data_IF_873157030919
#
_entry.id   IF_873157030919
#
_cell.length_a   1.000
_cell.length_b   1.000
_cell.length_c   1.000
_cell.angle_alpha   90.00
_cell.angle_beta   90.00
_cell.angle_gamma   90.00
#
_symmetry.space_group_name_H-M   'P 1'
#
loop_
_entity.id
_entity.type
_entity.pdbx_description
1 polymer ?
#
# COMPACT_ATOMS: atom_id res chain seq x y z
N UNK A 1 -60.62 -26.03 32.01
CA UNK A 1 -61.33 -25.03 33.47
C UNK A 1 -60.35 -24.29 34.80
N UNK A 2 -60.38 -22.71 34.08
CA UNK A 2 -61.03 -22.19 34.86
C UNK A 2 -61.08 -22.17 36.65
N UNK A 3 -60.91 -20.87 37.35
CA UNK A 3 -61.20 -19.73 37.53
C UNK A 3 -60.66 -18.95 38.78
N UNK A 4 -60.05 -17.57 38.01
CA UNK A 4 -60.08 -16.07 39.72
C UNK A 4 -59.26 -16.70 40.15
N UNK A 5 -58.25 -15.61 40.55
CA UNK A 5 -58.04 -13.93 40.84
C UNK A 5 -58.47 -13.26 42.09
N UNK A 6 -57.65 -12.27 42.76
CA UNK A 6 -58.02 -11.30 43.64
C UNK A 6 -56.81 -11.33 44.45
N UNK A 7 -56.44 -9.84 44.86
CA UNK A 7 -55.83 -8.63 44.87
C UNK A 7 -55.92 -7.80 45.75
N UNK A 8 -55.14 -6.79 45.70
CA UNK A 8 -54.66 -5.55 46.45
C UNK A 8 -53.72 -4.88 46.02
N UNK A 9 -53.59 -3.53 45.10
CA UNK A 9 -53.63 -2.31 45.29
C UNK A 9 -52.70 -1.60 46.36
N UNK A 10 -52.37 -0.38 45.32
CA UNK A 10 -52.11 1.03 45.97
C UNK A 10 -51.16 1.98 44.64
N UNK A 11 -51.01 2.07 43.62
CA UNK A 11 -50.91 3.74 43.44
C UNK A 11 -49.93 4.63 43.71
N UNK A 12 -49.06 5.03 42.92
CA UNK A 12 -48.67 5.96 43.39
C UNK A 12 -48.07 6.46 41.76
N UNK A 13 -48.59 8.14 41.66
CA UNK A 13 -47.82 9.01 40.72
C UNK A 13 -48.06 10.18 41.19
N UNK A 14 -46.14 10.60 40.75
CA UNK A 14 -46.77 12.06 40.28
C UNK A 14 -45.70 12.60 39.21
N UNK A 15 -46.73 13.04 38.16
CA UNK A 15 -46.15 14.33 37.86
C UNK A 15 -44.84 14.91 37.11
N UNK A 16 -44.51 15.29 36.14
CA UNK A 16 -42.73 15.78 35.49
C UNK A 16 -43.31 17.63 36.06
N UNK A 17 -42.19 18.30 36.27
CA UNK A 17 -41.41 19.60 35.84
C UNK A 17 -39.88 19.42 36.32
N UNK A 18 -38.88 20.02 35.54
CA UNK A 18 -38.16 21.14 35.58
C UNK A 18 -36.58 20.44 34.91
N UNK A 19 -36.33 21.21 34.22
CA UNK A 19 -35.43 21.93 33.93
C UNK A 19 -33.47 21.06 33.55
N UNK A 20 -33.29 20.61 32.75
CA UNK A 20 -31.61 21.10 32.44
C UNK A 20 -31.20 20.92 30.66
N UNK A 21 -30.80 22.05 30.37
CA UNK A 21 -29.92 21.66 29.49
C UNK A 21 -29.79 20.93 28.07
N UNK A 22 -30.44 21.55 26.48
CA UNK A 22 -29.83 20.64 25.59
C UNK A 22 -28.10 20.89 25.52
N UNK A 23 -27.33 19.31 25.74
CA UNK A 23 -26.42 19.07 25.33
C UNK A 23 -26.68 19.18 24.16
N UNK A 24 -25.30 19.77 23.43
CA UNK A 24 -24.84 19.39 21.84
C UNK A 24 -24.50 18.65 21.48
N UNK A 25 -25.38 17.57 21.07
CA UNK A 25 -25.40 16.37 20.15
C UNK A 25 -24.15 16.70 18.97
N UNK A 26 -23.52 16.38 18.92
CA UNK A 26 -22.40 16.80 17.90
C UNK A 26 -23.09 15.98 16.81
N UNK A 27 -23.89 16.73 15.91
CA UNK A 27 -24.31 16.53 14.53
C UNK A 27 -23.41 16.13 13.39
N UNK A 28 -22.86 14.75 13.07
CA UNK A 28 -22.33 14.77 11.76
C UNK A 28 -20.88 13.92 11.94
N UNK A 29 -21.04 12.53 12.78
CA UNK A 29 -20.02 11.33 12.22
C UNK A 29 -20.71 10.63 11.10
N UNK A 30 -19.80 11.59 9.86
CA UNK A 30 -20.20 10.82 8.77
C UNK A 30 -19.72 9.60 8.87
N UNK A 31 -20.11 8.43 9.25
CA UNK A 31 -20.14 6.66 8.95
C UNK A 31 -21.19 6.91 7.69
N UNK A 32 -20.27 6.05 6.62
CA UNK A 32 -20.33 5.57 5.54
C UNK A 32 -20.99 6.22 4.43
N UNK A 33 -20.35 6.57 3.44
CA UNK A 33 -20.84 6.49 1.98
C UNK A 33 -20.97 5.33 1.59
N UNK A 34 -21.67 4.27 1.85
CA UNK A 34 -22.34 3.12 1.10
C UNK A 34 -23.38 3.55 0.22
N UNK A 35 -22.47 3.22 -1.05
CA UNK A 35 -23.36 2.77 -2.33
C UNK A 35 -22.43 4.06 -3.51
N UNK A 36 -21.80 5.00 -3.42
CA UNK A 36 -21.03 5.77 -4.11
C UNK A 36 -20.03 5.12 -5.21
N UNK A 37 -19.51 5.26 -6.13
CA UNK A 37 -18.81 5.35 -7.38
C UNK A 37 -17.64 5.68 -6.61
N UNK A 38 -16.76 4.77 -5.71
CA UNK A 38 -15.36 5.04 -4.77
C UNK A 38 -13.95 5.16 -5.82
N UNK A 39 -13.54 5.97 -5.98
CA UNK A 39 -12.17 6.27 -6.63
C UNK A 39 -11.49 4.98 -6.02
N UNK A 40 -11.24 4.34 -6.69
CA UNK A 40 -10.34 2.94 -6.30
C UNK A 40 -9.35 3.44 -7.39
N UNK A 41 -9.14 3.83 -8.13
CA UNK A 41 -7.82 4.19 -9.47
C UNK A 41 -7.11 5.46 -9.52
N UNK A 42 -6.06 5.43 -9.94
CA UNK A 42 -5.19 6.53 -10.16
C UNK A 42 -5.82 7.58 -11.12
N UNK A 43 -6.18 6.83 -12.02
CA UNK A 43 -7.11 7.29 -13.52
C UNK A 43 -8.37 7.51 -13.03
N UNK A 44 -9.16 7.88 -12.34
CA UNK A 44 -9.94 8.29 -11.79
C UNK A 44 -10.27 9.65 -10.73
N UNK A 45 -8.93 10.23 -10.80
CA UNK A 45 -8.54 11.37 -10.44
C UNK A 45 -8.87 12.37 -11.73
N UNK A 46 -9.11 13.26 -11.47
CA UNK A 46 -8.57 14.44 -12.72
C UNK A 46 -6.57 14.53 -12.54
N UNK A 47 -6.35 15.09 -14.04
CA UNK A 47 -4.72 15.49 -13.57
C UNK A 47 -4.11 15.83 -13.04
N UNK A 48 -4.41 17.09 -12.31
CA UNK A 48 -4.01 17.59 -11.54
C UNK A 48 -3.84 17.03 -10.13
N UNK A 49 -5.11 16.03 -9.56
CA UNK A 49 -4.94 15.45 -8.50
C UNK A 49 -3.95 14.18 -8.93
N UNK A 50 -3.89 13.41 -9.70
CA UNK A 50 -3.43 12.07 -10.07
C UNK A 50 -1.67 12.42 -9.95
N UNK A 51 -1.23 13.65 -10.71
CA UNK A 51 -0.17 14.32 -10.26
C UNK A 51 0.23 13.91 -8.96
N UNK A 52 -0.43 15.15 -8.45
CA UNK A 52 0.03 15.40 -6.78
C UNK A 52 -0.01 14.20 -6.22
N UNK A 53 -1.06 13.14 -6.54
CA UNK A 53 -0.75 11.99 -5.58
C UNK A 53 0.63 10.98 -5.81
N UNK A 54 0.52 10.97 -7.62
CA UNK A 54 2.20 10.25 -7.93
C UNK A 54 3.53 10.67 -7.32
N UNK A 55 3.56 12.11 -7.30
CA UNK A 55 4.76 12.85 -6.78
C UNK A 55 5.19 12.19 -5.31
N UNK A 56 3.82 11.99 -5.04
CA UNK A 56 4.27 11.38 -3.49
C UNK A 56 3.97 9.91 -2.94
N UNK A 57 3.81 8.82 -4.05
CA UNK A 57 3.60 8.17 -3.59
C UNK A 57 4.08 6.64 -4.87
N UNK A 58 4.57 7.34 -6.30
CA UNK A 58 5.23 6.68 -6.83
C UNK A 58 6.67 6.69 -6.91
N UNK A 59 7.38 5.80 -6.37
CA UNK A 59 8.72 5.88 -5.92
C UNK A 59 9.45 6.25 -7.39
N UNK A 60 9.20 6.55 -8.30
CA UNK A 60 10.28 6.87 -9.56
C UNK A 60 10.17 8.66 -9.50
N UNK A 61 9.14 8.85 -9.22
CA UNK A 61 8.88 10.32 -8.65
C UNK A 61 9.56 10.95 -7.43
N UNK A 62 9.17 10.26 -6.40
CA UNK A 62 9.22 10.43 -5.37
C UNK A 62 10.99 10.63 -4.74
N UNK A 63 11.49 9.31 -5.71
CA UNK A 63 13.13 9.35 -5.29
C UNK A 63 13.88 10.08 -6.55
N UNK A 64 13.22 10.81 -7.53
CA UNK A 64 13.98 11.05 -8.78
C UNK A 64 14.35 10.07 -9.63
N UNK A 65 14.28 8.31 -9.69
CA UNK A 65 15.41 7.18 -10.10
C UNK A 65 14.42 7.32 -11.64
N UNK A 66 16.38 6.77 -12.38
CA UNK A 66 16.50 7.05 -13.55
C UNK A 66 16.22 5.69 -13.91
N UNK A 67 16.57 5.51 -15.66
CA UNK A 67 16.46 3.80 -16.00
C UNK A 67 17.69 3.58 -15.90
N UNK A 68 19.22 4.51 -15.62
CA UNK A 68 20.45 4.11 -15.15
C UNK A 68 20.59 4.01 -13.89
N UNK A 69 19.47 4.21 -12.54
CA UNK A 69 19.63 3.63 -11.29
C UNK A 69 20.21 2.10 -11.06
N UNK A 70 21.44 2.23 -10.37
CA UNK A 70 21.40 1.05 -10.12
C UNK A 70 20.54 0.79 -8.66
N UNK A 71 20.42 -1.17 -8.80
CA UNK A 71 19.31 -2.03 -7.84
C UNK A 71 20.40 -2.85 -7.41
N UNK A 72 20.18 -3.36 -6.45
CA UNK A 72 21.10 -4.40 -5.96
C UNK A 72 20.15 -5.69 -5.13
N UNK A 73 20.61 -6.68 -4.73
CA UNK A 73 19.69 -7.63 -4.27
C UNK A 73 20.92 -8.66 -4.09
N UNK A 74 20.56 -9.09 -2.53
CA UNK A 74 21.27 -10.47 -2.17
C UNK A 74 20.23 -11.84 -1.96
N UNK A 75 21.17 -12.64 -2.89
CA UNK A 75 20.57 -13.99 -3.16
C UNK A 75 21.11 -15.33 -3.31
N UNK A 76 20.52 -16.27 -3.20
CA UNK A 76 21.40 -17.56 -3.40
C UNK A 76 21.79 -17.69 -4.96
N UNK A 77 22.70 -18.34 -5.48
CA UNK A 77 23.65 -18.29 -6.45
C UNK A 77 22.74 -18.84 -7.81
N UNK A 78 22.05 -20.00 -7.15
CA UNK A 78 21.17 -20.46 -8.26
C UNK A 78 20.37 -19.47 -9.21
N UNK A 79 19.74 -18.32 -8.77
CA UNK A 79 18.81 -17.86 -8.83
C UNK A 79 19.27 -16.91 -10.08
N UNK A 80 21.11 -16.59 -10.21
CA UNK A 80 21.69 -15.84 -10.89
C UNK A 80 21.84 -17.41 -12.56
N UNK A 81 21.07 -17.06 -13.35
CA UNK A 81 20.98 -18.42 -14.51
C UNK A 81 21.86 -17.42 -15.76
N UNK A 82 22.95 -18.01 -16.22
CA UNK A 82 23.48 -17.31 -17.34
C UNK A 82 23.41 -15.81 -17.01
N UNK A 83 23.75 -15.27 -16.03
CA UNK A 83 23.87 -13.60 -15.87
C UNK A 83 22.83 -13.02 -15.65
N UNK A 84 21.79 -13.42 -15.54
CA UNK A 84 20.50 -12.96 -15.54
C UNK A 84 19.56 -13.21 -14.16
N UNK A 85 18.23 -12.49 -14.21
CA UNK A 85 17.25 -12.66 -12.76
C UNK A 85 16.11 -12.93 -13.67
N UNK A 86 15.58 -13.38 -12.97
CA UNK A 86 13.61 -13.27 -13.35
C UNK A 86 12.83 -13.16 -12.26
N UNK A 87 11.38 -12.62 -12.08
CA UNK A 87 10.76 -12.31 -11.14
C UNK A 87 10.54 -13.39 -9.96
N UNK A 88 10.76 -12.98 -8.72
CA UNK A 88 9.88 -14.34 -8.32
C UNK A 88 7.95 -14.18 -8.58
N UNK A 89 7.28 -15.46 -8.64
CA UNK A 89 6.50 -15.28 -9.17
C UNK A 89 5.10 -15.61 -7.65
N UNK A 90 6.01 -16.30 -6.64
CA UNK A 90 5.13 -16.07 -5.34
C UNK A 90 5.49 -15.41 -4.48
N UNK A 91 6.32 -14.20 -4.62
CA UNK A 91 6.49 -12.95 -3.97
C UNK A 91 5.44 -12.50 -2.70
N UNK A 92 5.71 -12.89 -1.26
CA UNK A 92 4.69 -12.42 -0.53
C UNK A 92 5.13 -11.28 0.19
N UNK A 93 5.98 -10.63 -0.15
CA UNK A 93 6.31 -9.01 0.24
C UNK A 93 4.92 -8.11 0.23
N UNK A 94 5.19 -7.22 1.01
CA UNK A 94 3.89 -6.06 0.90
C UNK A 94 4.30 -4.96 0.30
N UNK A 95 3.50 -4.43 -0.87
CA UNK A 95 4.15 -3.25 -1.69
C UNK A 95 3.14 -2.33 -1.19
N UNK A 96 3.28 -0.95 -1.58
CA UNK A 96 2.30 0.72 -1.68
C UNK A 96 2.57 0.67 -3.23
N UNK A 97 0.90 0.00 -3.62
CA UNK A 97 0.46 -0.27 -4.99
C UNK A 97 0.16 1.49 -5.06
N UNK A 98 0.36 2.29 -6.07
CA UNK A 98 0.71 3.68 -5.92
C UNK A 98 -0.30 4.09 -7.52
N UNK A 99 -0.85 3.24 -7.67
CA UNK A 99 -1.96 2.92 -8.99
C UNK A 99 -3.40 2.60 -8.63
N UNK A 100 -3.44 1.52 -7.32
CA UNK A 100 -4.66 1.94 -6.79
C UNK A 100 -5.12 2.54 -5.18
N UNK A 101 -5.81 2.90 -5.12
CA UNK A 101 -6.69 4.08 -4.19
C UNK A 101 -7.43 3.27 -3.66
N UNK A 102 -7.43 3.64 -1.88
CA UNK A 102 -7.67 3.56 -0.71
C UNK A 102 -8.55 4.67 -0.12
N UNK A 103 -9.49 5.04 0.72
CA UNK A 103 -9.39 6.18 1.46
C UNK A 103 -8.48 6.47 2.47
N UNK A 104 -7.86 8.01 2.54
CA UNK A 104 -7.24 8.14 3.37
C UNK A 104 -7.61 7.51 5.60
N UNK A 105 -6.89 7.32 6.12
CA UNK A 105 -7.53 6.62 7.21
C UNK A 105 -7.97 7.50 8.13
N UNK A 106 -7.16 8.84 7.72
CA UNK A 106 -7.23 10.01 8.58
C UNK A 106 -8.72 10.98 8.37
N UNK A 107 -8.93 10.24 7.60
CA UNK A 107 -10.71 11.34 6.71
C UNK A 107 -10.75 12.82 6.67
N UNK A 108 -11.34 13.02 6.48
CA UNK A 108 -11.53 14.83 6.42
C UNK A 108 -11.38 15.73 5.29
N UNK A 109 -10.66 14.78 3.87
CA UNK A 109 -10.48 15.71 3.07
C UNK A 109 -11.72 15.42 1.85
N UNK A 110 -11.59 16.61 0.74
CA UNK A 110 -12.74 15.95 -0.25
C UNK A 110 -12.56 14.81 -0.85
N UNK A 111 -13.81 14.65 -1.51
CA UNK A 111 -13.65 13.38 -2.63
C UNK A 111 -13.00 14.05 -3.53
N UNK A 112 -12.22 13.06 -4.29
CA UNK A 112 -11.43 13.58 -5.90
C UNK A 112 -10.21 13.97 -5.59
N UNK A 113 -9.92 14.37 -4.65
CA UNK A 113 -8.17 14.91 -3.87
C UNK A 113 -7.75 13.99 -3.31
N UNK A 114 -6.18 14.41 -4.14
CA UNK A 114 -5.30 13.46 -3.56
C UNK A 114 -5.08 13.41 -2.51
N UNK A 115 -5.28 13.78 -1.54
CA UNK A 115 -5.20 13.83 -0.05
C UNK A 115 -6.36 12.92 0.37
N UNK A 116 -7.45 12.19 -0.07
CA UNK A 116 -8.55 12.01 0.48
C UNK A 116 -8.17 10.40 0.31
N UNK A 117 -6.80 10.31 -0.42
CA UNK A 117 -7.06 8.75 -0.58
C UNK A 117 -5.20 8.17 -0.28
N UNK A 118 -5.26 6.88 0.06
CA UNK A 118 -3.72 6.47 0.25
C UNK A 118 -3.22 5.02 -1.06
N UNK A 119 -2.44 4.93 -0.73
CA UNK A 119 -2.07 3.61 -2.12
C UNK A 119 -2.73 2.33 -1.53
N UNK A 120 -3.12 1.40 -2.00
CA UNK A 120 -3.62 0.17 -1.37
C UNK A 120 -2.23 -0.54 -1.12
N UNK A 121 -2.17 -1.35 -0.27
CA UNK A 121 -0.97 -2.49 0.54
C UNK A 121 -1.88 -3.60 -0.12
N UNK A 122 -0.51 -4.34 -0.49
CA UNK A 122 -0.69 -5.63 -0.95
C UNK A 122 0.19 -6.49 -1.71
N UNK A 123 0.10 -8.01 -1.47
CA UNK A 123 1.00 -8.61 -1.61
C UNK A 123 1.72 -8.52 -3.06
N UNK A 124 3.19 -8.76 -2.92
CA UNK A 124 3.75 -8.82 -4.69
C UNK A 124 3.04 -9.17 -5.71
N UNK A 125 2.48 -11.27 -5.13
CA UNK A 125 2.12 -12.16 -5.77
C UNK A 125 1.21 -11.82 -6.86
N UNK A 126 0.10 -10.70 -5.93
CA UNK A 126 -0.88 -10.16 -6.76
C UNK A 126 -0.68 -9.09 -8.00
N UNK A 127 0.68 -8.56 -8.33
CA UNK A 127 1.10 -7.97 -9.47
C UNK A 127 1.55 -8.62 -10.26
N UNK A 128 2.11 -9.86 -10.08
CA UNK A 128 2.76 -10.93 -11.01
C UNK A 128 4.43 -11.04 -10.56
N UNK A 129 5.16 -11.71 -11.37
CA UNK A 129 6.61 -12.38 -10.73
C UNK A 129 7.63 -10.78 -10.61
N UNK A 130 8.42 -10.65 -9.23
CA UNK A 130 8.59 -9.54 -8.98
C UNK A 130 9.93 -9.63 -8.04
N UNK A 131 11.11 -8.84 -7.63
CA UNK A 131 12.36 -8.76 -6.99
C UNK A 131 12.22 -7.78 -6.06
N UNK A 132 11.75 -8.09 -4.71
CA UNK A 132 12.37 -7.10 -4.06
C UNK A 132 13.76 -7.17 -3.61
N UNK A 133 14.46 -5.46 -3.99
CA UNK A 133 15.85 -5.34 -4.64
C UNK A 133 15.83 -3.67 -3.16
N UNK A 134 16.87 -3.94 -3.12
CA UNK A 134 17.68 -1.69 -2.37
C UNK A 134 18.24 -0.95 -3.79
N UNK A 135 18.04 -0.16 -3.53
CA UNK A 135 18.84 1.02 -4.29
C UNK A 135 20.08 1.39 -3.31
N UNK A 136 21.35 2.20 -3.52
CA UNK A 136 22.51 2.23 -2.43
C UNK A 136 23.23 1.33 -2.10
N UNK A 137 22.77 0.05 -2.30
CA UNK A 137 23.99 -0.86 -1.91
C UNK A 137 23.37 -2.23 -1.64
N UNK A 138 23.90 -3.23 -1.59
CA UNK A 138 23.14 -4.90 -1.66
C UNK A 138 22.72 -4.98 0.46
N UNK A 139 21.55 -5.54 0.67
CA UNK A 139 21.66 -5.88 2.12
C UNK A 139 22.01 -6.79 2.52
N UNK A 140 22.15 -7.21 3.92
CA UNK A 140 22.37 -8.04 4.55
C UNK A 140 22.42 -9.48 3.88
N UNK A 141 23.32 -10.24 4.35
CA UNK A 141 23.63 -11.65 2.93
C UNK A 141 23.85 -12.54 4.22
N UNK A 142 23.21 -13.87 4.09
CA UNK A 142 23.64 -15.03 4.82
C UNK A 142 25.08 -15.40 3.89
N UNK A 143 25.71 -16.40 4.87
CA UNK A 143 26.94 -17.49 4.11
C UNK A 143 26.62 -18.32 2.99
N UNK A 144 27.06 -17.82 1.69
CA UNK A 144 26.76 -18.37 0.59
C UNK A 144 25.69 -17.67 -0.13
N UNK A 145 25.57 -16.42 0.04
CA UNK A 145 24.45 -15.77 -0.79
C UNK A 145 25.68 -14.82 -1.40
N UNK A 146 24.96 -14.55 -2.93
CA UNK A 146 25.61 -13.43 -3.45
C UNK A 146 25.39 -12.23 -3.60
N UNK A 147 25.64 -10.84 -4.03
CA UNK A 147 25.58 -9.86 -4.37
C UNK A 147 25.32 -9.90 -5.57
N UNK A 148 23.88 -8.92 -5.89
CA UNK A 148 24.13 -8.53 -7.88
C UNK A 148 23.63 -7.53 -7.66
N UNK A 149 23.88 -6.73 -8.34
CA UNK A 149 23.62 -5.46 -9.70
C UNK A 149 22.80 -5.46 -10.60
N UNK A 150 21.73 -4.91 -10.80
CA UNK A 150 21.25 -4.97 -11.92
C UNK A 150 21.16 -3.41 -12.25
N UNK A 151 20.19 -3.00 -13.65
CA UNK A 151 20.02 -1.45 -14.10
C UNK A 151 18.49 -1.55 -14.25
N UNK A 152 17.88 -0.75 -13.08
CA UNK A 152 16.18 -0.44 -13.11
C UNK A 152 15.93 -0.59 -14.29
N UNK A 153 16.53 0.15 -15.48
CA UNK A 153 15.61 0.51 -16.95
C UNK A 153 15.43 -0.76 -17.72
N UNK A 154 15.96 -1.44 -17.35
CA UNK A 154 16.05 -3.11 -17.84
C UNK A 154 14.82 -4.03 -17.68
N UNK A 155 14.59 -3.66 -16.18
CA UNK A 155 12.71 -4.15 -15.86
C UNK A 155 11.88 -3.11 -16.40
N UNK A 156 11.99 -1.80 -16.42
CA UNK A 156 10.91 -0.68 -17.26
C UNK A 156 10.29 -0.59 -18.52
N UNK A 157 11.83 -1.14 -19.38
CA UNK A 157 12.22 -1.38 -20.67
C UNK A 157 11.48 -2.92 -20.82
N UNK A 158 11.13 -3.82 -20.11
CA UNK A 158 9.83 -4.83 -20.60
C UNK A 158 8.78 -4.77 -19.45
N UNK A 159 8.30 -3.50 -18.97
CA UNK A 159 7.17 -3.17 -18.99
C UNK A 159 7.06 -3.74 -17.24
N UNK A 160 8.00 -3.67 -16.63
CA UNK A 160 8.53 -3.50 -14.53
C UNK A 160 7.88 -2.35 -14.42
N UNK A 161 7.30 -2.52 -13.30
CA UNK A 161 6.69 -1.24 -12.26
C UNK A 161 7.45 -1.43 -11.29
N UNK A 162 8.10 0.04 -10.65
CA UNK A 162 8.71 -0.01 -9.17
C UNK A 162 7.58 0.61 -8.36
N UNK A 163 7.82 -0.37 -7.02
CA UNK A 163 6.59 -0.32 -5.70
C UNK A 163 7.54 -0.37 -4.69
N UNK A 164 7.46 0.76 -3.44
CA UNK A 164 7.89 0.42 -1.80
C UNK A 164 7.69 -0.76 -1.78
N UNK A 165 8.89 -1.22 -1.17
CA UNK A 165 8.64 -2.41 -0.48
C UNK A 165 7.77 -1.53 1.18
N UNK A 166 7.20 -1.97 1.72
CA UNK A 166 6.32 -2.06 2.71
C UNK A 166 6.71 -2.96 4.04
N UNK A 167 7.25 -4.05 3.78
CA UNK A 167 8.06 -4.88 4.61
C UNK A 167 9.01 -5.10 4.82
N UNK A 168 9.72 -4.03 4.50
CA UNK A 168 11.45 -4.16 4.84
C UNK A 168 11.72 -3.43 5.89
N UNK A 169 12.20 -4.20 6.91
CA UNK A 169 13.04 -4.25 8.06
C UNK A 169 14.45 -3.42 7.79
N UNK A 170 14.79 -3.35 6.63
CA UNK A 170 16.09 -2.26 6.05
C UNK A 170 16.03 -1.28 5.41
N UNK A 171 16.62 -0.36 5.80
CA UNK A 171 17.07 0.88 4.49
C UNK A 171 16.33 2.00 5.06
N UNK A 172 16.96 3.16 5.22
CA UNK A 172 16.51 4.16 5.77
C UNK A 172 15.58 5.21 4.75
N UNK A 173 15.13 5.09 3.74
CA UNK A 173 14.59 5.38 2.72
C UNK A 173 15.01 6.85 2.17
N UNK A 174 16.03 6.86 2.55
CA UNK A 174 16.59 8.51 2.10
C UNK A 174 18.22 7.78 1.05
N UNK A 175 19.03 7.36 1.59
CA UNK A 175 20.15 6.69 0.96
C UNK A 175 20.17 4.99 0.53
N UNK A 176 19.18 4.55 1.28
CA UNK A 176 18.86 3.05 1.07
C UNK A 176 17.51 2.91 0.90
N UNK A 177 17.02 2.67 -0.05
CA UNK A 177 15.27 2.34 -0.46
C UNK A 177 14.77 1.33 -0.73
N UNK A 178 13.77 0.28 0.24
CA UNK A 178 13.71 -0.77 -0.44
C UNK A 178 12.74 -0.75 -1.54
N UNK A 179 12.94 -1.58 -2.46
CA UNK A 179 11.81 -1.27 -3.95
C UNK A 179 11.62 -2.72 -4.16
N UNK A 180 10.15 -3.09 -4.42
CA UNK A 180 9.89 -4.51 -5.20
C UNK A 180 9.67 -3.97 -6.87
N UNK A 181 10.27 -4.64 -7.41
CA UNK A 181 10.23 -3.97 -9.06
C UNK A 181 8.95 -5.48 -9.86
N UNK A 182 8.49 -5.33 -10.14
CA UNK A 182 7.68 -6.48 -11.32
C UNK A 182 8.66 -6.36 -12.51
N UNK A 183 8.47 -7.81 -12.63
CA UNK A 183 8.93 -8.74 -14.43
C UNK A 183 8.16 -9.37 -14.77
N UNK A 184 7.38 -9.18 -16.20
CA UNK A 184 6.66 -9.80 -16.59
C UNK A 184 7.15 -11.21 -16.93
N UNK A 185 6.17 -12.31 -16.75
CA UNK A 185 6.28 -13.70 -16.37
C UNK A 185 7.26 -14.25 -18.12
N UNK A 186 8.03 -15.26 -17.60
CA UNK A 186 9.07 -15.42 -18.86
C UNK A 186 10.05 -14.08 -19.18
N UNK A 187 9.95 -13.06 -18.52
CA UNK A 187 10.68 -12.17 -18.60
C UNK A 187 12.22 -12.12 -17.66
N UNK A 188 13.47 -11.90 -18.32
CA UNK A 188 14.59 -12.06 -17.31
C UNK A 188 15.78 -10.39 -17.45
N UNK A 189 16.52 -9.80 -16.53
CA UNK A 189 17.24 -8.75 -16.76
C UNK A 189 18.42 -9.46 -16.43
N UNK A 190 19.69 -8.65 -16.80
CA UNK A 190 21.08 -9.00 -16.84
C UNK A 190 21.61 -8.33 -15.47
N UNK A 191 21.90 -9.49 -14.49
CA UNK A 191 22.47 -9.22 -13.25
C UNK A 191 24.30 -9.11 -13.35
N UNK A 192 24.80 -8.87 -12.77
CA UNK A 192 26.45 -8.64 -12.44
C UNK A 192 26.60 -9.31 -11.00
N UNK A 193 27.55 -10.17 -10.76
CA UNK A 193 27.78 -10.30 -9.29
C UNK A 193 28.40 -9.21 -8.90
N UNK A 194 28.44 -9.07 -7.83
CA UNK A 194 29.26 -7.96 -6.79
C UNK A 194 29.95 -8.48 -5.67
N UNK A 195 31.18 -8.10 -5.56
CA UNK A 195 31.49 -8.51 -3.95
C UNK A 195 31.20 -7.87 -3.10
#
# INVERSE_FOLDING_TARGET
>A
MGICASSSRNQYSPTVSSTCSPQHVASHGNLASSGGNRITSVEQLNSTERKRFLERQDPMRMFNFKKNTPVYRTMSPEFLVDGRVSGNPISRTWVRDHESLRPNPNGGFPEGTSNAYWPVIREARDLGPSLNVMTGGPSYSRDGDINVRMRLGDFIDRGGKVYLDNSAAGGDRQNTIPLVITLPEGQSVPAEQID
#
